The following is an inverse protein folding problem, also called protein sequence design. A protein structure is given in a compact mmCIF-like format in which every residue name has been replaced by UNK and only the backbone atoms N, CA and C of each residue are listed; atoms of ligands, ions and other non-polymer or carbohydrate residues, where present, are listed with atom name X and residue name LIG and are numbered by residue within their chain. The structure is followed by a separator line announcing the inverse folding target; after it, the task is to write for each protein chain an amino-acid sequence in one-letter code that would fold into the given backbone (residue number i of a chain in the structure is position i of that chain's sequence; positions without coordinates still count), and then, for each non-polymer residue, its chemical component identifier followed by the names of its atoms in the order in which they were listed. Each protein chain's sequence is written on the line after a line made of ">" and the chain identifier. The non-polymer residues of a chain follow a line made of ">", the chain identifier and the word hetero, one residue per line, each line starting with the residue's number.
data_IF_692892176354
#
_entry.id   IF_692892176354
#
_cell.length_a   1.000
_cell.length_b   1.000
_cell.length_c   1.000
_cell.angle_alpha   90.00
_cell.angle_beta   90.00
_cell.angle_gamma   90.00
#
_symmetry.space_group_name_H-M   'P 1'
#
loop_
_entity.id
_entity.type
_entity.pdbx_description
1 polymer ?
#
# COMPACT_ATOMS: atom_id res chain seq x y z
N UNK A 1 -19.14 -88.86 -6.31
CA UNK A 1 -19.15 -87.75 -6.11
C UNK A 1 -20.02 -87.40 -5.04
N UNK A 2 -18.81 -86.74 -4.21
CA UNK A 2 -19.37 -85.77 -2.93
C UNK A 2 -18.83 -85.02 -3.25
N UNK A 3 -19.78 -83.50 -3.07
CA UNK A 3 -19.01 -82.40 -3.09
C UNK A 3 -19.19 -81.65 -1.21
N UNK A 4 -18.41 -80.93 -1.53
CA UNK A 4 -17.95 -80.06 -0.05
C UNK A 4 -18.30 -78.73 -0.52
N UNK A 5 -19.44 -78.33 0.15
CA UNK A 5 -19.88 -76.78 0.21
C UNK A 5 -18.52 -75.85 1.44
N UNK A 6 -17.95 -75.03 0.76
CA UNK A 6 -17.51 -74.32 1.45
C UNK A 6 -18.20 -72.65 1.30
N UNK A 7 -18.53 -72.85 3.14
CA UNK A 7 -18.99 -71.22 3.07
C UNK A 7 -17.74 -70.15 3.60
N UNK A 8 -17.97 -68.64 2.42
CA UNK A 8 -17.28 -68.25 2.92
C UNK A 8 -18.11 -66.74 3.80
N UNK A 9 -18.04 -66.89 5.28
CA UNK A 9 -18.45 -65.51 5.80
C UNK A 9 -17.26 -64.32 5.60
N UNK A 10 -18.28 -62.92 4.78
CA UNK A 10 -17.15 -62.19 4.33
C UNK A 10 -17.48 -61.35 5.60
N UNK A 11 -16.57 -60.60 6.40
CA UNK A 11 -16.72 -60.00 7.89
C UNK A 11 -16.41 -58.47 7.04
N UNK A 12 -17.54 -57.51 7.02
CA UNK A 12 -17.64 -56.25 6.52
C UNK A 12 -17.21 -55.48 7.43
N UNK A 13 -15.32 -55.14 7.76
CA UNK A 13 -15.42 -54.00 8.69
C UNK A 13 -15.79 -52.87 8.77
N UNK A 14 -16.74 -52.14 9.23
CA UNK A 14 -16.73 -50.62 8.86
C UNK A 14 -15.51 -50.14 9.55
N UNK A 15 -14.79 -49.50 9.12
CA UNK A 15 -14.18 -48.18 9.50
C UNK A 15 -14.99 -46.57 9.79
N UNK A 16 -15.15 -46.67 10.74
CA UNK A 16 -15.70 -45.42 11.06
C UNK A 16 -15.10 -44.24 11.38
N UNK A 17 -14.52 -43.74 10.18
CA UNK A 17 -13.15 -42.75 10.07
C UNK A 17 -13.89 -41.40 11.43
N UNK A 18 -13.22 -41.29 12.52
CA UNK A 18 -13.14 -40.46 13.34
C UNK A 18 -12.54 -39.24 12.91
N UNK A 19 -13.84 -38.23 12.32
CA UNK A 19 -12.71 -37.09 11.94
C UNK A 19 -12.59 -36.72 13.37
N UNK A 20 -11.13 -36.31 13.62
CA UNK A 20 -10.23 -35.32 14.67
C UNK A 20 -10.73 -33.71 14.17
N UNK A 21 -12.11 -33.38 14.92
CA UNK A 21 -11.93 -32.23 14.89
C UNK A 21 -11.17 -31.02 15.79
N UNK A 22 -9.85 -30.98 14.94
CA UNK A 22 -9.40 -29.77 16.02
C UNK A 22 -10.04 -28.87 17.18
N UNK A 23 -9.52 -29.08 18.57
CA UNK A 23 -9.75 -28.70 19.51
C UNK A 23 -10.01 -26.96 19.36
N UNK A 24 -11.06 -26.58 19.36
CA UNK A 24 -11.17 -24.78 19.37
C UNK A 24 -10.45 -24.37 19.85
N UNK A 25 -9.66 -23.49 20.03
CA UNK A 25 -8.61 -22.70 20.95
C UNK A 25 -8.89 -21.74 21.15
N UNK A 26 -8.97 -20.47 22.38
CA UNK A 26 -8.88 -18.83 22.12
C UNK A 26 -8.92 -18.21 21.28
N UNK A 27 -8.18 -17.31 20.66
CA UNK A 27 -7.94 -16.21 19.82
C UNK A 27 -6.47 -15.93 20.91
N UNK A 28 -5.51 -16.24 20.60
CA UNK A 28 -4.11 -15.57 21.33
C UNK A 28 -3.98 -14.11 20.07
N UNK A 29 -2.64 -13.76 21.60
CA UNK A 29 -2.09 -12.12 20.74
C UNK A 29 -1.20 -12.62 18.99
N UNK A 30 -0.34 -13.83 18.90
CA UNK A 30 -0.10 -14.16 17.71
C UNK A 30 -0.87 -14.39 16.54
N UNK A 31 -1.97 -14.39 16.95
CA UNK A 31 -3.01 -15.11 15.91
C UNK A 31 -3.58 -13.64 15.52
N UNK A 32 -3.81 -12.76 16.54
CA UNK A 32 -3.95 -11.33 16.13
C UNK A 32 -2.88 -10.80 15.40
N UNK A 33 -1.45 -11.45 15.07
CA UNK A 33 -0.49 -10.94 14.27
C UNK A 33 -0.02 -11.51 13.23
N UNK A 34 -0.34 -12.75 12.77
CA UNK A 34 -0.49 -13.52 12.25
C UNK A 34 -1.56 -12.73 11.03
N UNK A 35 -2.63 -12.17 11.35
CA UNK A 35 -3.96 -11.75 10.65
C UNK A 35 -3.40 -10.83 9.49
N UNK A 36 -3.81 -10.53 8.32
CA UNK A 36 -3.41 -10.01 7.41
C UNK A 36 -4.01 -8.36 7.95
N UNK A 37 -3.86 -7.18 7.82
CA UNK A 37 -4.63 -6.22 8.17
C UNK A 37 -4.75 -5.68 6.70
N UNK A 38 -6.24 -5.26 6.34
CA UNK A 38 -6.64 -5.19 4.94
C UNK A 38 -7.13 -4.05 4.82
N UNK A 39 -6.43 -3.40 3.61
CA UNK A 39 -6.53 -1.27 3.74
C UNK A 39 -6.94 -1.11 2.35
N UNK A 40 -7.16 0.24 1.67
CA UNK A 40 -7.13 0.87 0.54
C UNK A 40 -7.91 -0.29 -0.89
N UNK A 41 -9.17 -0.96 -0.08
CA UNK A 41 -10.27 -1.34 -1.29
C UNK A 41 -10.61 -0.54 -2.32
N UNK A 42 -10.08 -0.66 -3.41
CA UNK A 42 -10.60 -0.39 -5.02
C UNK A 42 -11.46 -1.38 -6.11
N UNK A 43 -12.44 -1.28 -6.17
CA UNK A 43 -13.33 -1.66 -7.66
C UNK A 43 -12.90 -1.27 -8.89
N UNK A 44 -12.27 -2.47 -10.16
CA UNK A 44 -11.93 -1.67 -10.92
C UNK A 44 -12.98 -1.40 -11.55
N UNK A 45 -12.41 -0.07 -12.42
CA UNK A 45 -13.54 0.25 -13.54
C UNK A 45 -14.54 -0.50 -14.03
N UNK A 46 -14.17 -1.97 -14.64
CA UNK A 46 -15.25 -2.80 -15.29
C UNK A 46 -16.31 -3.61 -14.28
N UNK A 47 -15.82 -3.51 -12.41
CA UNK A 47 -16.13 -4.04 -11.91
C UNK A 47 -16.23 -5.42 -12.02
N UNK A 48 -15.01 -5.88 -12.42
CA UNK A 48 -14.52 -7.32 -12.12
C UNK A 48 -13.72 -8.06 -11.13
N UNK A 49 -12.72 -6.69 -10.49
CA UNK A 49 -11.87 -7.03 -9.52
C UNK A 49 -11.98 -6.35 -8.56
N UNK A 50 -11.81 -6.44 -7.27
CA UNK A 50 -11.01 -5.93 -6.09
C UNK A 50 -9.76 -5.75 -5.46
N UNK A 51 -8.76 -4.76 -6.07
CA UNK A 51 -7.73 -4.25 -5.82
C UNK A 51 -7.68 -4.36 -4.36
N UNK A 52 -6.69 -4.68 -3.33
CA UNK A 52 -6.53 -4.67 -1.75
C UNK A 52 -4.85 -4.10 -1.60
N UNK A 53 -5.11 -3.56 -0.64
CA UNK A 53 -3.46 -4.28 0.28
C UNK A 53 -3.22 -4.57 1.38
N UNK A 54 -2.77 -5.60 2.15
CA UNK A 54 -2.88 -6.11 2.99
C UNK A 54 -1.16 -6.59 3.41
N UNK A 55 -1.52 -6.19 5.20
CA UNK A 55 -0.16 -5.78 5.76
C UNK A 55 -0.23 -6.96 6.58
N UNK A 56 1.30 -7.55 6.54
CA UNK A 56 1.75 -8.65 7.26
C UNK A 56 2.38 -8.17 8.56
N UNK A 57 2.53 -7.94 9.67
CA UNK A 57 3.74 -8.02 10.82
C UNK A 57 4.73 -9.29 11.10
N UNK A 58 5.77 -8.99 11.10
CA UNK A 58 6.85 -10.18 11.81
C UNK A 58 7.29 -9.66 13.15
N UNK A 59 6.64 -10.02 14.09
CA UNK A 59 7.05 -9.83 15.54
C UNK A 59 7.99 -9.63 16.25
N UNK A 60 9.15 -11.06 15.48
CA UNK A 60 10.53 -11.13 16.12
C UNK A 60 11.30 -10.03 15.27
N UNK A 61 10.97 -9.70 14.27
CA UNK A 61 11.82 -8.88 13.33
C UNK A 61 11.23 -7.36 13.65
N UNK A 62 10.26 -7.55 14.32
CA UNK A 62 9.89 -5.79 14.45
C UNK A 62 9.46 -5.20 13.32
N UNK A 63 9.02 -6.10 12.64
CA UNK A 63 9.02 -5.25 11.12
C UNK A 63 7.62 -5.29 10.67
N UNK A 64 6.89 -4.84 9.27
CA UNK A 64 5.94 -5.08 8.29
C UNK A 64 6.03 -5.11 7.18
N UNK A 65 5.12 -5.68 6.44
CA UNK A 65 5.12 -5.85 5.11
C UNK A 65 3.89 -5.36 4.25
N UNK A 66 3.90 -4.98 3.33
CA UNK A 66 2.61 -4.93 2.70
C UNK A 66 2.62 -4.99 1.15
N UNK A 67 1.33 -5.83 0.80
CA UNK A 67 1.74 -5.94 -0.74
C UNK A 67 0.23 -5.23 -1.04
N UNK A 68 0.36 -5.61 -2.72
CA UNK A 68 -0.98 -5.31 -3.48
C UNK A 68 -1.95 -6.74 -3.63
N UNK A 69 -3.01 -6.60 -3.40
CA UNK A 69 -3.61 -7.98 -3.94
C UNK A 69 -5.07 -8.00 -4.99
N UNK A 70 -5.13 -8.91 -5.45
CA UNK A 70 -6.38 -8.83 -6.18
C UNK A 70 -7.41 -9.73 -5.90
N UNK A 71 -8.35 -9.80 -5.65
CA UNK A 71 -10.29 -10.88 -5.87
C UNK A 71 -10.72 -10.16 -7.08
N UNK A 72 -11.71 -11.42 -7.28
CA UNK A 72 -12.51 -11.27 -8.17
C UNK A 72 -14.17 -10.91 -7.18
N UNK A 73 -14.88 -9.95 -7.94
CA UNK A 73 -15.81 -9.72 -7.57
C UNK A 73 -16.77 -10.88 -7.11
N UNK A 74 -17.00 -11.74 -7.43
CA UNK A 74 -17.30 -13.37 -6.57
C UNK A 74 -16.75 -14.04 -5.82
N UNK A 75 -15.38 -13.58 -5.65
CA UNK A 75 -15.06 -13.69 -4.50
C UNK A 75 -14.08 -15.30 -4.92
N UNK A 76 -14.08 -15.64 -6.43
CA UNK A 76 -13.98 -16.87 -6.71
C UNK A 76 -12.07 -16.85 -7.22
N UNK A 77 -11.45 -15.87 -7.41
CA UNK A 77 -9.97 -15.72 -7.70
C UNK A 77 -9.60 -14.52 -7.12
N UNK A 78 -8.28 -15.34 -6.75
CA UNK A 78 -7.92 -14.31 -5.80
C UNK A 78 -6.16 -14.33 -6.37
N UNK A 79 -5.42 -13.43 -6.07
CA UNK A 79 -3.76 -13.66 -6.20
C UNK A 79 -3.37 -12.52 -4.95
N UNK A 80 -2.04 -12.58 -4.95
CA UNK A 80 -0.82 -11.50 -4.75
C UNK A 80 -0.43 -10.85 -6.19
N UNK A 81 0.12 -9.61 -6.27
CA UNK A 81 0.66 -8.94 -7.58
C UNK A 81 1.53 -8.72 -7.06
N UNK A 82 2.11 -8.10 -6.17
CA UNK A 82 2.92 -7.46 -6.13
C UNK A 82 4.00 -8.13 -4.85
N UNK A 83 5.44 -8.57 -4.90
CA UNK A 83 6.32 -9.05 -3.75
C UNK A 83 8.03 -8.84 -3.40
N UNK A 84 7.39 -7.59 -3.51
CA UNK A 84 8.77 -6.56 -2.76
C UNK A 84 8.77 -6.63 -1.39
N UNK A 85 10.04 -6.81 -0.64
CA UNK A 85 10.14 -7.11 0.82
C UNK A 85 9.47 -5.40 1.41
N UNK A 86 9.37 -4.40 0.71
CA UNK A 86 9.35 -3.09 1.26
C UNK A 86 7.81 -2.63 1.06
N UNK A 87 7.48 -1.63 1.28
CA UNK A 87 5.53 -1.72 1.19
C UNK A 87 5.19 -1.28 0.20
N UNK A 88 4.33 -2.00 -0.67
CA UNK A 88 3.16 -1.67 -1.51
C UNK A 88 2.10 -1.37 -1.25
N UNK A 89 1.64 -0.09 -1.24
CA UNK A 89 0.12 0.50 -0.57
C UNK A 89 -0.19 1.87 -1.14
N UNK A 90 -1.58 1.80 -0.91
CA UNK A 90 -2.49 2.28 -1.57
C UNK A 90 -2.65 2.16 -2.69
N UNK A 91 -3.38 1.16 -3.31
CA UNK A 91 -3.47 0.97 -4.42
C UNK A 91 -4.75 1.49 -5.79
N UNK A 92 -4.83 2.06 -6.63
CA UNK A 92 -5.23 2.75 -7.57
C UNK A 92 -5.68 2.50 -8.99
N UNK A 93 -6.66 1.55 -9.81
CA UNK A 93 -6.87 1.58 -10.89
C UNK A 93 -6.65 2.87 -11.81
N UNK A 94 -5.90 2.45 -12.89
CA UNK A 94 -6.16 2.96 -14.35
C UNK A 94 -7.44 3.60 -14.46
N UNK A 95 -7.81 4.56 -15.47
CA UNK A 95 -8.99 4.63 -16.09
C UNK A 95 -9.74 3.89 -17.18
N UNK A 96 -8.66 3.44 -17.82
CA UNK A 96 -9.02 2.51 -18.64
C UNK A 96 -8.86 0.75 -18.04
N UNK A 97 -8.49 0.65 -16.67
CA UNK A 97 -8.67 -0.23 -15.95
C UNK A 97 -7.28 -1.82 -16.47
N UNK A 98 -6.55 -1.16 -16.97
CA UNK A 98 -5.34 -2.17 -17.29
C UNK A 98 -4.21 -2.11 -16.88
N UNK A 99 -3.73 -1.04 -16.43
CA UNK A 99 -2.67 -0.73 -15.07
C UNK A 99 -3.36 -0.61 -13.51
N UNK A 100 -2.16 -0.82 -12.96
CA UNK A 100 -2.43 -0.87 -11.63
C UNK A 100 -1.64 0.54 -11.23
N UNK A 101 -1.79 1.66 -10.42
CA UNK A 101 -0.94 2.35 -10.00
C UNK A 101 -0.92 2.11 -7.70
N UNK A 102 0.06 2.46 -7.63
CA UNK A 102 0.57 2.41 -5.85
C UNK A 102 1.46 2.85 -5.25
N UNK A 103 1.56 3.11 -4.24
CA UNK A 103 2.88 3.90 -3.53
C UNK A 103 3.52 2.52 -2.93
N UNK A 104 5.13 2.72 -3.28
CA UNK A 104 6.16 2.08 -2.57
C UNK A 104 7.12 2.76 -2.69
N UNK A 105 7.72 2.03 -1.58
CA UNK A 105 9.00 2.53 -1.04
C UNK A 105 10.17 1.82 -1.47
N UNK A 106 9.93 0.79 -2.15
CA UNK A 106 11.27 0.22 -2.44
C UNK A 106 12.61 0.25 -2.50
N UNK A 107 12.84 1.67 -3.15
CA UNK A 107 14.09 2.45 -3.52
C UNK A 107 14.57 3.74 -2.83
N UNK A 108 13.74 3.17 -1.52
CA UNK A 108 14.02 4.65 -0.77
C UNK A 108 13.14 5.56 -0.05
N UNK A 109 12.65 6.71 -0.79
CA UNK A 109 11.46 7.86 -1.02
C UNK A 109 9.99 6.92 -0.85
N UNK A 110 9.17 7.04 -0.69
CA UNK A 110 7.90 6.51 -1.56
C UNK A 110 7.24 7.15 -2.54
N UNK A 111 7.31 6.38 -3.67
CA UNK A 111 6.80 7.19 -5.21
C UNK A 111 5.97 6.06 -5.71
N UNK A 112 5.41 7.17 -6.62
CA UNK A 112 3.98 5.99 -7.27
C UNK A 112 4.79 4.80 -8.18
N UNK A 113 4.34 3.89 -8.34
CA UNK A 113 4.79 2.75 -9.13
C UNK A 113 3.13 2.47 -10.02
N UNK A 114 3.95 1.89 -11.07
CA UNK A 114 2.58 1.52 -11.90
C UNK A 114 3.13 -0.15 -12.74
N UNK A 115 1.94 -1.03 -12.69
CA UNK A 115 2.05 -2.47 -12.87
C UNK A 115 1.16 -2.59 -14.14
N UNK A 116 1.66 -3.08 -14.98
CA UNK A 116 0.59 -3.73 -16.38
C UNK A 116 -0.03 -4.85 -15.84
N UNK A 117 -1.43 -5.23 -16.08
CA UNK A 117 -2.19 -6.31 -15.56
C UNK A 117 -1.64 -7.38 -16.11
N UNK A 118 -1.29 -7.36 -17.72
CA UNK A 118 -0.74 -8.28 -18.50
C UNK A 118 0.52 -8.80 -18.18
N UNK A 119 0.73 -8.36 -16.91
CA UNK A 119 2.43 -9.26 -16.63
C UNK A 119 3.62 -8.39 -16.51
N UNK A 120 4.80 -8.33 -15.91
CA UNK A 120 6.00 -7.63 -16.11
C UNK A 120 6.34 -6.97 -14.59
N UNK A 121 7.25 -6.63 -14.61
CA UNK A 121 7.60 -5.58 -13.45
C UNK A 121 6.80 -4.33 -13.01
N UNK A 122 6.77 -4.03 -11.76
CA UNK A 122 6.28 -2.78 -11.61
C UNK A 122 7.85 -1.80 -11.69
N UNK A 123 7.21 -0.54 -12.96
CA UNK A 123 7.99 0.63 -13.18
C UNK A 123 7.99 1.75 -11.93
N UNK A 124 8.50 2.56 -11.30
CA UNK A 124 8.76 3.90 -10.89
C UNK A 124 7.89 4.70 -11.85
N UNK A 125 6.91 5.79 -11.54
CA UNK A 125 6.06 6.39 -11.97
C UNK A 125 6.42 8.10 -11.82
N UNK A 126 6.65 8.15 -10.64
CA UNK A 126 7.38 9.39 -10.33
C UNK A 126 8.51 9.59 -9.69
N UNK A 127 9.07 10.54 -9.74
CA UNK A 127 11.01 10.84 -9.18
C UNK A 127 10.70 12.37 -8.09
N UNK A 128 10.11 12.27 -6.92
CA UNK A 128 9.31 13.06 -6.26
C UNK A 128 10.39 13.55 -5.05
N UNK A 129 11.92 13.99 -5.07
CA UNK A 129 12.48 14.06 -4.01
C UNK A 129 12.35 14.10 -2.95
N UNK A 130 10.90 14.58 -2.38
CA UNK A 130 10.11 15.25 -0.95
C UNK A 130 9.39 13.85 -0.79
N UNK A 131 9.16 12.89 -1.70
CA UNK A 131 8.41 11.55 -1.38
C UNK A 131 6.97 11.77 -1.74
N UNK A 132 6.08 11.66 -2.49
CA UNK A 132 4.48 10.80 -2.41
C UNK A 132 3.93 10.34 -1.22
N UNK A 133 3.11 11.37 -0.53
CA UNK A 133 2.09 11.17 0.73
C UNK A 133 1.26 10.10 0.16
N UNK A 134 0.62 10.49 -0.97
CA UNK A 134 -0.85 10.35 -1.53
C UNK A 134 -1.05 10.55 -2.81
N UNK A 135 -1.52 10.13 -3.80
CA UNK A 135 -2.02 10.36 -5.32
C UNK A 135 -3.02 9.64 -5.89
N UNK A 136 -3.50 10.49 -6.83
CA UNK A 136 -5.01 10.04 -8.02
C UNK A 136 -4.13 10.09 -9.43
N UNK A 137 -5.01 9.44 -9.65
CA UNK A 137 -5.56 9.55 -11.40
C UNK A 137 -6.38 10.87 -11.65
N UNK A 138 -5.14 11.24 -12.55
CA UNK A 138 -6.22 11.92 -13.81
C UNK A 138 -7.51 11.39 -14.56
N UNK A 139 -8.64 11.86 -14.94
CA UNK A 139 -9.42 11.29 -15.75
C UNK A 139 -8.92 10.37 -16.63
N UNK A 140 -8.50 11.08 -17.46
CA UNK A 140 -7.76 10.64 -18.91
C UNK A 140 -6.46 9.87 -18.75
N UNK A 141 -6.19 9.63 -17.30
CA UNK A 141 -5.37 8.31 -17.55
C UNK A 141 -3.48 9.04 -17.55
N UNK A 142 -3.57 10.18 -17.89
CA UNK A 142 -1.78 10.93 -18.49
C UNK A 142 -1.12 11.47 -17.17
N UNK A 143 -2.06 11.87 -16.48
CA UNK A 143 -1.35 12.31 -15.16
C UNK A 143 -1.64 12.05 -14.26
N UNK A 144 -0.71 12.41 -12.83
CA UNK A 144 -0.60 11.70 -11.66
C UNK A 144 -1.34 13.53 -10.51
N UNK A 145 -1.85 13.48 -9.96
CA UNK A 145 -2.43 14.63 -9.04
C UNK A 145 -1.72 13.87 -7.78
N UNK A 146 -0.62 14.21 -6.91
CA UNK A 146 0.41 13.67 -6.20
C UNK A 146 0.16 14.66 -5.01
N UNK A 147 0.35 14.39 -3.64
CA UNK A 147 0.33 15.12 -1.80
C UNK A 147 2.08 14.90 -1.81
N UNK A 148 2.66 15.95 -1.86
CA UNK A 148 4.06 15.74 -0.94
C UNK A 148 4.22 16.85 -0.48
N UNK A 149 5.31 16.85 0.66
CA UNK A 149 5.48 18.01 1.91
C UNK A 149 6.70 18.82 1.22
N UNK A 150 6.72 19.90 1.45
CA UNK A 150 7.21 21.12 0.53
C UNK A 150 7.71 22.38 1.42
N UNK A 151 8.61 22.83 1.23
CA UNK A 151 8.93 24.62 1.70
C UNK A 151 8.47 25.26 0.68
N UNK A 152 6.96 26.42 1.67
CA UNK A 152 6.27 27.25 1.20
C UNK A 152 7.50 28.07 -0.14
N UNK A 153 8.33 28.35 0.53
CA UNK A 153 9.62 28.98 -0.56
C UNK A 153 9.84 28.19 -1.42
N UNK A 154 9.84 27.20 -1.51
CA UNK A 154 10.59 26.36 -2.59
C UNK A 154 9.80 26.80 -4.03
N UNK A 155 10.61 26.78 -4.94
CA UNK A 155 9.66 26.42 -6.24
C UNK A 155 9.18 25.74 -7.06
N UNK A 156 10.19 24.22 -6.38
CA UNK A 156 9.80 22.86 -6.52
C UNK A 156 10.25 21.85 -5.83
N UNK A 157 9.57 20.59 -6.01
CA UNK A 157 9.83 19.59 -4.60
C UNK A 157 11.72 19.41 -4.64
N UNK A 158 12.03 19.67 -5.91
CA UNK A 158 13.47 19.06 -5.56
C UNK A 158 14.33 20.56 -4.95
N UNK A 159 14.06 21.64 -5.18
CA UNK A 159 14.69 22.64 -4.63
C UNK A 159 14.06 22.48 -2.52
N UNK A 160 13.03 22.38 -2.51
CA UNK A 160 12.59 21.94 -1.25
C UNK A 160 13.27 20.49 -0.80
N UNK A 161 13.56 19.24 -1.37
CA UNK A 161 14.53 18.58 -1.25
C UNK A 161 16.37 18.79 -0.65
N UNK A 162 16.53 19.79 -1.59
CA UNK A 162 17.81 20.72 -1.39
C UNK A 162 18.01 21.39 -0.34
N UNK A 163 16.85 22.30 0.08
CA UNK A 163 16.81 23.10 1.23
C UNK A 163 16.82 21.90 2.38
N UNK A 164 16.05 20.93 2.82
CA UNK A 164 15.74 19.76 3.56
C UNK A 164 17.51 19.11 3.86
N UNK A 165 18.41 19.09 2.68
CA UNK A 165 19.92 18.66 2.56
C UNK A 165 20.74 19.57 3.44
N UNK A 166 20.35 21.04 3.00
CA UNK A 166 20.95 22.24 3.80
C UNK A 166 20.55 22.43 5.28
N UNK A 167 19.73 22.22 5.23
CA UNK A 167 18.76 22.37 6.66
C UNK A 167 19.59 20.98 7.68
N UNK A 168 19.48 19.87 7.02
CA UNK A 168 20.25 18.53 8.31
C UNK A 168 21.32 19.28 8.60
N UNK A 169 22.06 19.93 7.66
CA UNK A 169 23.37 20.01 8.20
C UNK A 169 23.56 20.89 9.88
N UNK A 170 22.58 21.93 9.91
CA UNK A 170 22.53 22.83 10.97
C UNK A 170 22.48 21.82 12.53
N UNK A 171 23.54 21.57 13.26
CA UNK A 171 23.56 21.19 14.49
C UNK A 171 22.37 21.78 15.59
N UNK A 172 22.10 23.05 15.43
CA UNK A 172 21.07 23.57 16.16
C UNK A 172 19.89 22.77 16.19
N UNK A 173 19.99 22.42 17.54
CA UNK A 173 18.70 21.79 18.26
C UNK A 173 17.06 22.91 18.24
N UNK A 174 17.44 23.84 19.05
CA UNK A 174 16.38 24.96 19.43
C UNK A 174 15.37 25.11 17.56
N UNK A 175 14.29 24.88 17.80
CA UNK A 175 13.08 25.03 17.27
C UNK A 175 12.49 26.92 17.72
N UNK A 176 12.19 27.76 16.75
CA UNK A 176 11.36 28.46 17.01
C UNK A 176 9.97 28.41 16.18
N UNK A 177 9.25 28.82 17.01
CA UNK A 177 7.51 28.41 16.70
C UNK A 177 6.36 29.79 16.75
N UNK A 178 6.26 29.96 15.23
CA UNK A 178 5.51 31.71 15.49
C UNK A 178 4.54 30.80 14.97
N UNK A 179 4.20 29.47 14.10
CA UNK A 179 2.73 29.48 13.61
C UNK A 179 1.75 28.30 14.66
N UNK A 180 0.57 28.45 13.95
CA UNK A 180 -0.17 26.60 14.86
C UNK A 180 0.05 25.88 13.88
N UNK A 181 -0.57 24.57 14.57
CA UNK A 181 -0.05 23.02 14.14
C UNK A 181 1.41 22.86 13.84
N UNK A 182 2.51 23.77 14.24
CA UNK A 182 3.88 23.37 14.14
C UNK A 182 4.20 21.71 14.19
N UNK A 183 3.19 21.15 14.99
CA UNK A 183 3.29 19.43 15.10
C UNK A 183 1.85 18.94 14.88
N UNK A 184 2.21 17.90 14.60
CA UNK A 184 0.91 16.69 14.54
C UNK A 184 0.99 15.17 15.21
N UNK A 185 0.63 15.02 16.26
CA UNK A 185 0.59 13.84 16.97
C UNK A 185 2.19 14.13 17.42
N UNK A 186 3.21 13.03 17.18
CA UNK A 186 4.09 12.69 17.20
C UNK A 186 5.26 12.90 16.43
N UNK A 187 4.88 13.97 15.15
CA UNK A 187 5.71 14.35 14.49
C UNK A 187 5.46 15.50 14.34
N UNK A 188 6.72 16.49 13.81
CA UNK A 188 7.00 17.77 13.52
C UNK A 188 7.05 17.98 11.99
N UNK A 189 6.13 19.68 12.15
CA UNK A 189 5.64 19.96 10.44
C UNK A 189 7.16 20.75 9.48
N UNK A 190 8.37 21.05 10.54
CA UNK A 190 9.66 21.26 9.89
C UNK A 190 9.12 22.78 8.92
N UNK A 191 8.24 23.51 9.26
CA UNK A 191 7.95 24.66 8.80
C UNK A 191 7.20 23.87 6.67
N UNK A 192 7.21 22.76 6.62
CA UNK A 192 6.75 22.18 5.54
C UNK A 192 4.96 22.12 5.10
N UNK A 193 4.65 22.02 4.51
CA UNK A 193 3.33 22.39 4.24
C UNK A 193 2.58 21.44 2.75
N UNK A 194 1.63 20.63 2.99
CA UNK A 194 1.64 19.28 1.94
C UNK A 194 0.85 20.11 0.65
N UNK A 195 1.97 20.04 -0.87
CA UNK A 195 1.54 20.12 -1.73
C UNK A 195 0.65 19.10 -2.76
N UNK A 196 -0.04 19.92 -3.93
CA UNK A 196 -0.28 19.12 -4.74
C UNK A 196 0.36 19.22 -5.85
N UNK A 197 0.82 18.38 -6.63
CA UNK A 197 1.51 18.14 -7.95
C UNK A 197 1.16 17.29 -8.81
N UNK A 198 1.40 17.61 -10.04
CA UNK A 198 1.02 17.29 -11.08
C UNK A 198 2.24 16.84 -12.00
N UNK A 199 1.82 15.43 -11.96
CA UNK A 199 3.19 14.59 -12.77
C UNK A 199 3.11 14.17 -14.04
N UNK A 200 3.73 13.32 -14.96
CA UNK A 200 2.77 12.91 -16.11
C UNK A 200 3.57 11.82 -15.93
N UNK A 201 2.32 10.60 -16.34
CA UNK A 201 2.28 9.52 -15.68
C UNK A 201 3.68 8.13 -17.05
N UNK A 202 4.16 8.70 -18.11
CA UNK A 202 5.14 8.59 -18.92
C UNK A 202 6.24 9.28 -18.84
N UNK A 203 6.61 10.40 -17.38
CA UNK A 203 7.95 10.42 -17.55
C UNK A 203 7.31 12.15 -17.69
N UNK A 204 8.65 13.35 -17.28
CA UNK A 204 8.04 14.27 -17.36
C UNK A 204 8.92 15.31 -16.10
N UNK A 205 8.50 16.92 -16.47
CA UNK A 205 8.71 17.67 -15.35
C UNK A 205 7.30 17.69 -14.87
N UNK A 206 7.64 17.62 -13.33
CA UNK A 206 6.48 17.53 -12.44
C UNK A 206 6.24 19.20 -11.93
N UNK A 207 4.35 20.00 -11.76
CA UNK A 207 4.33 20.90 -11.48
C UNK A 207 3.47 21.03 -10.19
N UNK A 208 4.05 21.93 -9.48
CA UNK A 208 3.56 22.64 -8.37
C UNK A 208 2.13 23.40 -8.84
N UNK A 209 0.81 23.23 -8.62
CA UNK A 209 -0.24 23.80 -8.26
C UNK A 209 -1.12 24.74 -7.38
N UNK A 210 -0.18 24.39 -5.97
CA UNK A 210 -0.53 24.68 -4.82
C UNK A 210 0.44 25.29 -3.93
N UNK A 211 1.62 26.25 -4.61
CA UNK A 211 2.75 26.54 -3.80
C UNK A 211 2.32 27.58 -2.66
N UNK A 212 3.29 28.03 -1.89
CA UNK A 212 3.33 28.93 -0.61
C UNK A 212 2.65 28.38 0.69
N UNK A 213 2.18 29.05 1.75
CA UNK A 213 2.13 28.54 2.82
C UNK A 213 0.79 27.88 3.06
N UNK A 214 0.23 27.31 2.39
CA UNK A 214 -1.07 26.25 2.70
C UNK A 214 -1.21 24.66 2.25
N UNK A 215 -1.51 24.05 3.00
CA UNK A 215 -2.15 22.94 3.15
C UNK A 215 -3.25 22.32 1.86
N UNK A 216 -2.63 21.74 0.66
CA UNK A 216 -3.48 20.93 -0.35
C UNK A 216 -3.02 19.74 -0.08
N UNK A 217 -3.51 18.33 0.02
CA UNK A 217 -4.93 18.74 0.48
C UNK A 217 -4.75 19.11 2.12
N UNK A 218 -5.75 19.47 2.76
CA UNK A 218 -5.51 20.16 4.38
C UNK A 218 -5.20 19.02 5.30
N UNK A 219 -4.38 19.38 6.49
CA UNK A 219 -4.04 18.11 7.08
C UNK A 219 -5.38 17.46 7.89
N UNK A 220 -5.31 15.98 7.69
CA UNK A 220 -6.70 15.64 8.75
C UNK A 220 -6.17 16.12 9.97
N UNK A 221 -7.51 16.59 10.63
CA UNK A 221 -7.93 16.69 11.96
C UNK A 221 -8.38 15.51 12.90
N UNK A 222 -8.14 14.51 12.22
CA UNK A 222 -9.44 12.72 12.79
C UNK A 222 -8.64 11.38 12.18
N UNK A 223 -9.12 10.85 12.46
CA UNK A 223 -8.29 9.63 11.89
C UNK A 223 -9.25 8.96 10.62
N UNK A 224 -8.73 8.82 9.34
CA UNK A 224 -9.36 8.41 8.26
C UNK A 224 -10.11 7.16 8.73
#
# INVERSE_FOLDING_TARGET
>A
MCRFHIFLVAILVITSGQFIRAEQRPIEFKDMFAMGRVANAQISPHGKWVAYQATYYNVEDNSKNADIYLVSTDGKQHKRLTFDPKMDTSPRWSPEGDRLAFISNREGTSQVYLLNLKGGEARQATDIPTGVNSFNWSPDGNYFAVATDVYPEAESPSESAEMEEERSKDLATGKVIDNLLYRHWNSWRNGKYSHLVVVPVEGGEAVDITPGANDTPPISLGSD
#
